data_IF_917576507400
#
_entry.id   IF_917576507400
#
_cell.length_a   1.000
_cell.length_b   1.000
_cell.length_c   1.000
_cell.angle_alpha   90.00
_cell.angle_beta   90.00
_cell.angle_gamma   90.00
#
_symmetry.space_group_name_H-M   'P 1'
#
loop_
_entity.id
_entity.type
_entity.pdbx_description
1 polymer ?
#
# COMPACT_ATOMS: atom_id res chain seq x y z
N UNK A 1 -22.82 10.37 -4.69
CA UNK A 1 -21.38 10.87 -3.60
C UNK A 1 -20.50 10.11 -4.32
N UNK A 2 -19.38 10.31 -4.58
CA UNK A 2 -18.46 9.28 -4.08
C UNK A 2 -17.38 9.38 -3.03
N UNK A 3 -17.96 8.01 -2.27
CA UNK A 3 -17.91 7.52 -0.79
C UNK A 3 -16.03 7.78 -0.76
N UNK A 4 -15.32 8.25 0.08
CA UNK A 4 -13.57 8.54 -0.14
C UNK A 4 -13.95 6.96 0.94
N UNK A 5 -13.12 6.40 0.47
CA UNK A 5 -12.41 4.68 1.51
C UNK A 5 -11.14 5.27 1.94
N UNK A 6 -11.25 4.38 2.55
CA UNK A 6 -10.03 4.45 3.56
C UNK A 6 -8.40 3.31 3.65
N UNK A 7 -7.69 3.85 3.35
CA UNK A 7 -6.89 2.38 2.53
C UNK A 7 -6.11 1.80 3.75
N UNK A 8 -6.10 0.32 3.62
CA UNK A 8 -5.51 -0.53 4.43
C UNK A 8 -4.03 -0.73 4.87
N UNK A 9 -3.23 -0.14 3.78
CA UNK A 9 -2.02 0.00 3.95
C UNK A 9 -1.52 1.23 4.76
N UNK A 10 -2.43 2.31 4.38
CA UNK A 10 -1.44 3.22 5.23
C UNK A 10 -2.59 4.75 5.60
N UNK A 11 -4.05 3.67 5.85
CA UNK A 11 -4.97 4.75 6.32
C UNK A 11 -5.01 6.14 5.74
N UNK A 12 -4.84 6.54 4.48
CA UNK A 12 -5.02 7.61 3.39
C UNK A 12 -6.23 7.28 2.90
N UNK A 13 -7.13 8.63 2.83
CA UNK A 13 -8.22 8.75 2.59
C UNK A 13 -8.28 8.48 0.72
N UNK A 14 -8.84 7.95 0.16
CA UNK A 14 -8.75 7.88 -1.27
C UNK A 14 -10.14 8.08 -2.07
N UNK A 15 -10.50 8.15 -3.39
CA UNK A 15 -11.78 7.72 -3.99
C UNK A 15 -11.51 7.35 -4.88
N UNK A 16 -10.41 6.19 -5.22
CA UNK A 16 -9.48 5.69 -6.17
C UNK A 16 -9.00 4.33 -5.43
N UNK A 17 -9.94 3.02 -5.16
CA UNK A 17 -9.46 1.77 -4.56
C UNK A 17 -9.06 0.75 -5.54
N UNK A 18 -7.26 0.46 -4.67
CA UNK A 18 -6.87 -1.23 -6.20
C UNK A 18 -6.67 -1.95 -5.11
N UNK A 19 -7.55 -3.11 -5.68
CA UNK A 19 -6.96 -4.58 -4.44
C UNK A 19 -5.70 -5.18 -4.81
N UNK A 20 -4.81 -4.73 -3.56
CA UNK A 20 -3.81 -5.75 -3.39
C UNK A 20 -3.99 -7.14 -2.86
N UNK A 21 -5.14 -7.41 -2.46
CA UNK A 21 -5.00 -9.24 -2.86
C UNK A 21 -6.97 -9.08 -1.74
N UNK A 22 -7.54 -9.50 -3.19
CA UNK A 22 -9.04 -9.67 -3.20
C UNK A 22 -9.58 -11.04 -1.84
N UNK A 23 -8.63 -11.44 -2.04
CA UNK A 23 -9.00 -13.05 -1.00
C UNK A 23 -9.41 -12.52 0.62
N UNK A 24 -8.20 -11.64 0.90
CA UNK A 24 -8.29 -10.79 2.32
C UNK A 24 -8.47 -9.44 2.04
N UNK A 25 -9.55 -9.06 1.28
CA UNK A 25 -10.16 -7.97 0.97
C UNK A 25 -9.58 -6.67 1.35
N UNK A 26 -8.12 -6.61 0.77
CA UNK A 26 -7.31 -6.22 1.31
C UNK A 26 -7.39 -4.59 0.19
N UNK A 27 -8.04 -3.45 0.27
CA UNK A 27 -7.81 -2.41 -0.70
C UNK A 27 -6.84 -1.29 -0.72
N UNK A 28 -6.05 -0.38 -1.57
CA UNK A 28 -5.50 0.31 -1.19
C UNK A 28 -5.48 1.62 -1.99
N UNK A 29 -4.85 2.85 -1.66
CA UNK A 29 -4.69 3.82 -2.59
C UNK A 29 -3.76 3.69 -3.78
N UNK A 30 -3.35 4.64 -4.49
CA UNK A 30 -2.88 4.80 -6.00
C UNK A 30 -0.73 4.45 -5.89
N UNK A 31 -0.80 5.33 -4.12
CA UNK A 31 0.51 5.23 -4.06
C UNK A 31 1.22 3.73 -3.28
N UNK A 32 0.43 3.31 -2.63
CA UNK A 32 0.56 2.00 -1.79
C UNK A 32 0.42 1.14 -3.29
N UNK A 33 -0.07 1.18 -4.03
CA UNK A 33 0.08 0.30 -5.03
C UNK A 33 1.24 0.31 -5.79
N UNK A 34 1.26 1.69 -6.44
CA UNK A 34 2.64 1.79 -6.94
C UNK A 34 3.86 0.87 -6.38
N UNK A 35 3.90 1.56 -5.51
CA UNK A 35 5.52 0.70 -4.19
C UNK A 35 4.68 -0.71 -4.03
N UNK A 36 3.90 -1.32 -3.93
CA UNK A 36 3.58 -2.61 -4.02
C UNK A 36 4.24 -3.06 -5.46
N UNK A 37 4.20 -2.58 -6.59
CA UNK A 37 4.13 -3.03 -7.89
C UNK A 37 5.91 -3.12 -8.01
N UNK A 38 6.61 -2.13 -7.55
CA UNK A 38 7.69 -2.19 -7.38
C UNK A 38 8.73 -3.56 -6.24
N UNK A 39 7.73 -3.26 -5.41
CA UNK A 39 8.06 -4.72 -4.43
C UNK A 39 8.20 -6.08 -5.03
N UNK A 40 7.06 -6.24 -5.77
CA UNK A 40 6.21 -7.34 -6.17
C UNK A 40 7.41 -7.87 -7.49
N UNK A 41 7.53 -6.19 -8.30
CA UNK A 41 8.64 -7.08 -9.47
C UNK A 41 10.32 -7.21 -9.11
N UNK A 42 10.65 -6.27 -7.88
CA UNK A 42 11.79 -6.77 -7.32
C UNK A 42 11.77 -8.24 -6.43
N UNK A 43 10.85 -8.32 -6.54
CA UNK A 43 10.88 -10.08 -5.49
C UNK A 43 10.41 -11.53 -6.33
N UNK A 44 10.04 -10.95 -7.96
CA UNK A 44 9.17 -11.88 -8.32
C UNK A 44 10.13 -12.95 -8.76
N UNK A 45 11.00 -12.51 -8.88
CA UNK A 45 12.07 -13.96 -9.17
C UNK A 45 12.95 -14.38 -7.64
N UNK A 46 12.92 -13.91 -6.75
CA UNK A 46 12.48 -14.95 -5.17
C UNK A 46 11.39 -15.83 -4.92
N UNK A 47 10.55 -15.53 -5.90
CA UNK A 47 9.26 -16.62 -5.52
C UNK A 47 8.37 -16.28 -4.15
N UNK A 48 8.73 -14.80 -4.24
CA UNK A 48 7.25 -14.45 -2.88
C UNK A 48 6.29 -14.40 -3.01
N UNK A 49 5.29 -14.75 -2.23
CA UNK A 49 3.58 -14.43 -2.49
C UNK A 49 3.38 -12.98 -2.12
N UNK A 50 2.48 -12.33 -2.29
CA UNK A 50 1.47 -11.23 -2.83
C UNK A 50 1.82 -11.11 -1.39
N UNK A 51 1.23 -11.95 -0.31
CA UNK A 51 1.16 -11.56 1.70
C UNK A 51 2.18 -11.19 1.80
N UNK A 52 3.67 -11.86 1.64
CA UNK A 52 4.83 -11.69 1.91
C UNK A 52 4.90 -9.77 1.41
N UNK A 53 5.04 -9.55 0.09
CA UNK A 53 4.98 -8.36 -0.22
C UNK A 53 4.42 -7.27 0.15
N UNK A 54 2.75 -8.15 0.64
CA UNK A 54 1.82 -6.42 1.50
C UNK A 54 2.84 -6.55 2.82
N UNK A 55 3.32 -7.70 3.51
CA UNK A 55 4.08 -7.47 4.44
C UNK A 55 5.19 -6.45 4.44
N UNK A 56 6.02 -6.60 3.53
CA UNK A 56 6.78 -5.60 3.28
C UNK A 56 6.09 -4.57 3.02
N UNK A 57 5.07 -4.03 2.29
CA UNK A 57 4.49 -3.11 1.98
C UNK A 57 4.23 -2.42 3.23
N UNK A 58 3.80 -2.67 4.15
CA UNK A 58 3.19 -2.29 5.59
C UNK A 58 4.39 -1.90 6.20
N UNK A 59 5.16 -2.85 6.02
CA UNK A 59 6.40 -2.34 6.98
C UNK A 59 7.35 -1.35 6.50
N UNK A 60 7.57 -1.16 5.37
CA UNK A 60 7.50 0.45 4.65
C UNK A 60 7.01 1.80 5.06
N UNK A 61 5.60 1.42 5.05
CA UNK A 61 4.90 2.46 4.89
C UNK A 61 4.93 3.13 6.29
N UNK A 62 5.13 2.08 7.60
CA UNK A 62 5.06 1.84 9.20
C UNK A 62 6.28 2.81 9.28
N UNK A 63 7.23 2.28 8.86
CA UNK A 63 8.71 2.88 8.52
C UNK A 63 8.64 4.34 8.77
N UNK A 64 7.99 4.61 7.07
CA UNK A 64 8.30 6.48 6.77
C UNK A 64 7.22 6.74 7.48
N UNK A 65 5.97 6.52 8.38
CA UNK A 65 5.45 7.16 9.17
C UNK A 65 6.17 7.50 10.21
N UNK A 66 6.97 6.73 10.80
CA UNK A 66 7.44 6.83 12.27
C UNK A 66 8.59 7.57 11.83
N UNK A 67 9.27 7.67 10.45
CA UNK A 67 10.06 9.00 10.06
C UNK A 67 9.43 10.07 9.84
N UNK A 68 8.56 10.40 10.02
CA UNK A 68 7.36 11.53 9.42
C UNK A 68 7.64 11.55 8.00
N UNK A 69 7.98 10.77 6.95
CA UNK A 69 8.30 11.11 5.78
C UNK A 69 6.84 10.43 4.45
N UNK A 70 5.76 9.54 5.49
CA UNK A 70 4.84 9.32 4.98
C UNK A 70 3.62 10.20 4.42
N UNK A 71 3.45 11.16 5.26
CA UNK A 71 2.41 12.20 4.68
C UNK A 71 3.52 13.14 3.90
N UNK A 72 3.09 13.18 2.89
CA UNK A 72 3.22 14.54 2.28
C UNK A 72 1.97 15.29 2.83
N UNK A 73 2.84 16.27 3.62
CA UNK A 73 2.36 16.85 4.69
C UNK A 73 1.86 18.14 4.06
N UNK A 74 0.14 18.59 3.82
CA UNK A 74 0.09 19.79 3.27
C UNK A 74 0.82 20.88 4.40
N UNK A 75 1.07 22.15 3.62
CA UNK A 75 1.70 22.95 3.80
C UNK A 75 0.88 23.49 5.10
#
# INVERSE_FOLDING_TARGET
MDEAMVCDICGSETRVRHGLDLRQGVWCCPRCLRIFRSIQMHYAERGYSNERCVAILRGVVEKQKRRGSWDGAPA
#
